data_IF_998034567023
#
_entry.id   IF_998034567023
#
_cell.length_a   1.000
_cell.length_b   1.000
_cell.length_c   1.000
_cell.angle_alpha   90.00
_cell.angle_beta   90.00
_cell.angle_gamma   90.00
#
_symmetry.space_group_name_H-M   'P 1'
#
loop_
_entity.id
_entity.type
_entity.pdbx_description
1 polymer ?
#
# COMPACT_ATOMS: atom_id res chain seq x y z
N UNK A 1 -65.74 -37.93 -4.56
CA UNK A 1 -64.83 -37.08 -3.69
C UNK A 1 -63.33 -37.54 -3.54
N UNK A 2 -62.50 -37.11 -3.51
CA UNK A 2 -60.90 -37.61 -3.70
C UNK A 2 -60.55 -38.57 -3.72
N UNK A 3 -60.10 -39.47 -4.72
CA UNK A 3 -59.17 -40.12 -5.38
C UNK A 3 -57.58 -39.08 -4.60
N UNK A 4 -56.36 -39.82 -4.72
CA UNK A 4 -55.42 -41.05 -4.21
C UNK A 4 -54.51 -41.08 -3.85
N UNK A 5 -53.96 -42.76 -2.93
CA UNK A 5 -52.68 -43.49 -3.15
C UNK A 5 -51.65 -43.09 -2.90
N UNK A 6 -50.70 -43.11 -2.16
CA UNK A 6 -50.39 -45.08 -2.24
C UNK A 6 -48.95 -44.89 -2.09
N UNK A 7 -48.54 -46.34 -1.44
CA UNK A 7 -47.15 -46.91 -1.08
C UNK A 7 -45.92 -46.20 -0.86
N UNK A 8 -46.10 -47.47 1.09
CA UNK A 8 -44.90 -48.17 1.01
C UNK A 8 -43.11 -47.07 1.25
N UNK A 9 -42.75 -47.28 2.54
CA UNK A 9 -41.38 -47.51 2.21
C UNK A 9 -40.60 -47.62 4.00
N UNK A 10 -39.75 -48.11 3.75
CA UNK A 10 -39.44 -49.44 4.68
C UNK A 10 -38.82 -48.72 6.15
N UNK A 11 -39.35 -48.92 7.08
CA UNK A 11 -38.95 -48.73 8.51
C UNK A 11 -37.45 -48.30 9.00
N UNK A 12 -36.95 -47.27 8.83
CA UNK A 12 -35.32 -46.84 9.24
C UNK A 12 -34.98 -47.16 10.80
N UNK A 13 -33.71 -47.30 11.01
CA UNK A 13 -33.48 -47.38 12.28
C UNK A 13 -33.20 -45.80 12.69
N UNK A 14 -33.43 -45.61 14.33
CA UNK A 14 -33.47 -44.76 14.77
C UNK A 14 -31.97 -44.32 14.74
N UNK A 15 -31.83 -42.46 14.37
CA UNK A 15 -30.82 -41.81 14.21
C UNK A 15 -29.64 -42.09 15.80
N UNK A 16 -28.11 -42.76 15.09
CA UNK A 16 -27.16 -42.37 15.87
C UNK A 16 -27.02 -40.80 16.74
N UNK A 17 -26.88 -40.74 18.12
CA UNK A 17 -26.86 -39.87 18.84
C UNK A 17 -25.85 -38.43 17.83
N UNK A 18 -26.08 -37.14 18.20
CA UNK A 18 -25.11 -36.57 17.89
C UNK A 18 -23.10 -36.72 18.18
N UNK A 19 -21.94 -36.75 17.53
CA UNK A 19 -20.70 -36.84 18.02
C UNK A 19 -20.61 -35.65 18.65
N UNK A 20 -20.75 -36.37 20.50
CA UNK A 20 -20.24 -35.53 21.80
C UNK A 20 -18.74 -34.99 21.52
N UNK A 21 -18.96 -34.00 21.44
CA UNK A 21 -17.00 -33.44 21.70
C UNK A 21 -15.63 -34.56 22.11
N UNK A 22 -15.55 -34.90 20.68
CA UNK A 22 -14.19 -35.32 20.87
C UNK A 22 -13.02 -34.64 21.29
N UNK A 23 -13.14 -34.75 22.66
CA UNK A 23 -12.18 -34.31 23.86
C UNK A 23 -10.69 -34.96 23.46
N UNK A 24 -10.25 -33.80 23.13
CA UNK A 24 -8.87 -33.72 22.59
C UNK A 24 -7.97 -35.01 23.53
N UNK A 25 -6.99 -35.91 23.20
CA UNK A 25 -6.39 -36.59 24.35
C UNK A 25 -5.62 -35.70 25.42
N UNK A 26 -5.10 -35.93 26.07
CA UNK A 26 -4.10 -35.29 27.21
C UNK A 26 -3.20 -35.03 26.73
N UNK A 27 -2.40 -33.78 26.52
CA UNK A 27 -1.13 -33.56 25.39
C UNK A 27 -0.09 -33.78 26.80
N UNK A 28 0.59 -34.53 26.88
CA UNK A 28 1.45 -34.67 27.72
C UNK A 28 2.57 -33.51 27.09
N UNK A 29 2.91 -32.32 27.39
CA UNK A 29 3.60 -31.29 26.52
C UNK A 29 5.00 -31.71 26.67
N UNK A 30 5.91 -32.20 25.90
CA UNK A 30 7.54 -32.14 26.02
C UNK A 30 7.87 -31.31 25.42
N UNK A 31 7.43 -30.68 24.24
CA UNK A 31 7.94 -29.79 23.30
C UNK A 31 8.70 -28.51 24.08
N UNK A 32 9.59 -27.78 23.69
CA UNK A 32 9.78 -26.45 24.13
C UNK A 32 8.84 -25.19 23.45
N UNK A 33 7.94 -25.79 22.77
CA UNK A 33 7.08 -24.84 21.57
C UNK A 33 5.71 -25.09 21.66
N UNK A 34 4.85 -24.26 22.02
CA UNK A 34 3.68 -25.01 22.02
C UNK A 34 2.84 -25.38 20.88
N UNK A 35 2.35 -26.40 21.02
CA UNK A 35 1.23 -27.10 20.02
C UNK A 35 0.48 -25.85 19.19
N UNK A 36 0.06 -25.97 17.67
CA UNK A 36 -0.39 -24.49 16.97
C UNK A 36 -1.95 -24.99 17.23
N UNK A 37 -2.44 -24.27 17.15
CA UNK A 37 -4.18 -23.16 17.98
C UNK A 37 -5.15 -24.41 17.08
N UNK A 38 -5.87 -25.25 18.10
CA UNK A 38 -6.97 -25.92 17.79
C UNK A 38 -7.50 -25.83 16.51
N UNK A 39 -8.10 -24.43 15.85
CA UNK A 39 -8.58 -24.08 14.63
C UNK A 39 -7.57 -24.37 13.36
N UNK A 40 -6.48 -24.63 13.50
CA UNK A 40 -5.89 -25.32 12.38
C UNK A 40 -6.40 -26.57 12.05
N UNK A 41 -6.96 -27.60 12.29
CA UNK A 41 -7.73 -28.81 11.45
C UNK A 41 -8.79 -27.88 10.71
N UNK A 42 -9.51 -26.81 11.09
CA UNK A 42 -10.30 -26.77 10.13
C UNK A 42 -9.78 -26.25 8.50
N UNK A 43 -8.58 -25.95 8.70
CA UNK A 43 -8.11 -25.57 6.98
C UNK A 43 -7.72 -26.71 6.47
N UNK A 44 -8.73 -27.41 5.21
CA UNK A 44 -8.52 -28.03 4.84
C UNK A 44 -8.44 -27.59 3.21
N UNK A 45 -8.37 -28.91 2.27
CA UNK A 45 -8.63 -27.94 0.97
C UNK A 45 -10.22 -28.01 0.41
N UNK A 46 -11.16 -28.78 1.32
CA UNK A 46 -12.48 -28.46 0.90
C UNK A 46 -13.29 -27.73 1.69
N UNK A 47 -12.50 -27.21 3.02
CA UNK A 47 -13.39 -26.16 3.64
C UNK A 47 -12.60 -24.55 3.05
N UNK A 48 -11.51 -24.69 2.74
CA UNK A 48 -11.13 -23.32 2.21
C UNK A 48 -12.06 -22.00 1.69
N UNK A 49 -12.76 -22.60 1.26
CA UNK A 49 -13.66 -21.77 0.23
C UNK A 49 -14.54 -21.21 1.59
N UNK A 50 -15.26 -21.80 2.58
CA UNK A 50 -16.35 -21.41 3.40
C UNK A 50 -15.60 -21.07 5.02
N UNK A 51 -14.24 -20.96 4.58
CA UNK A 51 -13.18 -20.06 5.97
C UNK A 51 -14.33 -18.41 6.16
N UNK A 52 -14.72 -17.89 7.03
CA UNK A 52 -14.15 -17.05 7.50
C UNK A 52 -12.98 -15.99 7.76
N UNK A 53 -13.31 -14.94 7.48
CA UNK A 53 -11.79 -14.39 7.98
C UNK A 53 -11.94 -14.24 9.67
N UNK A 54 -11.16 -13.89 10.14
CA UNK A 54 -10.92 -13.58 12.01
C UNK A 54 -11.49 -12.23 11.92
N UNK A 55 -12.29 -11.75 12.94
CA UNK A 55 -13.41 -11.07 13.09
C UNK A 55 -11.98 -9.90 14.11
N UNK A 56 -12.25 -8.73 12.68
CA UNK A 56 -11.64 -7.57 13.36
C UNK A 56 -12.18 -6.65 13.73
N UNK A 57 -13.57 -6.78 14.11
CA UNK A 57 -13.65 -6.27 14.81
C UNK A 57 -13.46 -6.08 16.29
N UNK A 58 -13.27 -7.20 16.95
CA UNK A 58 -12.53 -7.45 18.05
C UNK A 58 -11.67 -6.31 18.59
N UNK A 59 -10.67 -6.23 17.51
CA UNK A 59 -9.64 -5.71 17.73
C UNK A 59 -9.98 -4.23 18.47
N UNK A 60 -11.06 -3.54 17.51
CA UNK A 60 -11.21 -2.13 17.92
C UNK A 60 -12.04 -2.06 19.16
N UNK A 61 -13.05 -3.28 19.23
CA UNK A 61 -13.80 -3.27 20.53
C UNK A 61 -12.94 -3.05 22.05
N UNK A 62 -12.03 -4.25 21.53
CA UNK A 62 -11.28 -4.16 23.00
C UNK A 62 -10.07 -3.43 23.23
N UNK A 63 -9.77 -2.15 21.89
CA UNK A 63 -9.46 -1.13 22.19
C UNK A 63 -7.32 -1.11 22.05
N UNK A 64 -7.12 -2.71 22.44
CA UNK A 64 -5.79 -2.71 22.74
C UNK A 64 -5.41 -4.19 22.07
N UNK A 65 -4.53 -4.58 21.55
CA UNK A 65 -4.02 -5.90 21.23
C UNK A 65 -2.86 -6.30 22.00
N UNK A 66 -2.75 -7.65 21.78
CA UNK A 66 -1.16 -8.13 22.66
C UNK A 66 -0.07 -8.68 21.60
N UNK A 67 0.89 -8.15 21.87
CA UNK A 67 1.90 -9.22 20.50
C UNK A 67 2.96 -9.27 21.61
N UNK A 68 3.49 -10.27 21.51
CA UNK A 68 4.73 -10.79 22.19
C UNK A 68 5.11 -10.64 23.79
N UNK A 69 3.78 -10.56 24.26
CA UNK A 69 3.51 -10.33 26.29
C UNK A 69 3.73 -8.78 26.12
N UNK A 70 3.17 -8.16 25.00
CA UNK A 70 3.13 -6.47 25.34
C UNK A 70 1.61 -6.22 25.04
N UNK A 71 1.11 -5.48 25.61
CA UNK A 71 -0.61 -5.15 25.31
C UNK A 71 -0.32 -3.53 24.59
N UNK A 72 -0.52 -3.49 23.70
CA UNK A 72 -0.69 -2.64 22.99
C UNK A 72 -1.82 -1.89 22.70
N UNK A 73 -2.09 -0.34 22.77
CA UNK A 73 -3.36 0.08 22.26
C UNK A 73 -3.61 0.03 20.63
N UNK A 74 -4.88 0.46 20.24
CA UNK A 74 -5.09 0.52 18.96
C UNK A 74 -4.85 1.47 18.51
N UNK A 75 -5.00 2.67 19.30
CA UNK A 75 -5.29 4.33 19.24
C UNK A 75 -3.64 4.32 19.84
N UNK A 76 -2.85 4.84 18.41
CA UNK A 76 -1.38 5.05 19.32
C UNK A 76 -1.12 6.55 19.46
N UNK A 77 -1.75 6.63 21.19
CA UNK A 77 -1.46 7.70 21.54
C UNK A 77 -0.37 7.88 22.08
N UNK A 78 0.67 9.06 21.97
CA UNK A 78 1.81 9.54 22.95
C UNK A 78 1.59 9.60 24.12
N UNK A 79 1.58 9.44 25.25
CA UNK A 79 0.89 9.30 26.55
C UNK A 79 1.47 11.04 26.80
N UNK A 80 1.30 11.98 27.28
CA UNK A 80 1.70 13.20 27.79
C UNK A 80 2.41 13.38 28.60
N UNK A 81 3.64 14.13 28.81
CA UNK A 81 4.51 14.47 29.71
C UNK A 81 4.00 14.97 31.12
N UNK A 82 3.09 14.95 31.08
CA UNK A 82 2.45 15.33 32.59
C UNK A 82 1.78 13.41 33.42
N UNK A 83 1.02 12.97 32.19
CA UNK A 83 0.64 11.49 32.24
C UNK A 83 1.82 10.40 32.91
N UNK A 84 3.05 10.87 32.20
CA UNK A 84 4.43 10.24 32.38
C UNK A 84 4.74 10.78 33.62
N UNK A 85 4.76 11.91 34.52
CA UNK A 85 4.79 12.56 35.85
C UNK A 85 6.16 13.17 35.19
N UNK A 86 6.55 13.46 33.90
CA UNK A 86 8.05 14.02 33.60
C UNK A 86 7.92 15.80 33.54
N UNK A 87 8.44 16.75 34.14
CA UNK A 87 8.18 17.98 34.45
C UNK A 87 8.42 18.30 32.57
N UNK A 88 7.71 19.29 32.04
CA UNK A 88 8.17 19.92 30.91
C UNK A 88 8.96 20.97 30.89
N UNK A 89 9.71 20.82 30.09
CA UNK A 89 11.00 21.88 29.91
C UNK A 89 11.07 22.64 29.23
N UNK A 90 9.92 22.86 28.38
CA UNK A 90 9.43 23.66 27.15
C UNK A 90 8.52 24.71 26.90
N UNK A 91 8.21 25.70 26.21
CA UNK A 91 7.28 26.38 26.37
C UNK A 91 5.94 25.68 24.99
N UNK A 92 4.40 25.25 25.54
CA UNK A 92 3.67 24.71 24.61
C UNK A 92 3.18 25.73 24.08
N UNK A 93 3.34 26.75 23.88
CA UNK A 93 2.87 27.83 22.51
C UNK A 93 4.04 27.96 21.62
N UNK A 94 5.29 27.59 21.74
CA UNK A 94 6.21 27.87 20.86
C UNK A 94 6.45 26.90 19.52
N UNK A 95 7.14 27.51 19.09
CA UNK A 95 7.46 26.41 17.68
C UNK A 95 8.57 25.44 18.15
N UNK A 96 8.15 24.05 18.18
CA UNK A 96 8.90 23.07 18.70
C UNK A 96 10.01 22.52 18.21
N UNK A 97 10.70 23.60 16.45
CA UNK A 97 11.79 23.46 16.27
C UNK A 97 12.53 24.49 17.03
N UNK A 98 12.13 25.68 17.63
CA UNK A 98 12.56 26.48 18.93
C UNK A 98 13.28 26.06 19.59
N UNK A 99 12.05 25.09 20.58
CA UNK A 99 12.17 24.28 21.65
C UNK A 99 13.22 23.75 21.44
N UNK A 100 13.34 22.57 20.82
CA UNK A 100 14.27 21.30 20.81
C UNK A 100 15.75 22.14 20.84
N UNK A 101 16.03 23.45 19.55
CA UNK A 101 17.42 23.73 19.60
C UNK A 101 17.92 24.54 20.95
N UNK A 102 16.81 25.15 22.07
CA UNK A 102 16.47 25.95 23.05
C UNK A 102 17.28 24.44 24.17
N UNK A 103 16.73 23.39 24.19
CA UNK A 103 16.58 21.80 25.16
C UNK A 103 18.21 21.73 24.42
N UNK A 104 18.67 21.54 23.13
CA UNK A 104 20.08 21.05 22.84
C UNK A 104 21.08 21.83 23.60
N UNK A 105 20.22 23.18 23.50
CA UNK A 105 21.76 24.50 24.17
C UNK A 105 21.94 24.00 25.61
N UNK A 106 20.83 24.10 26.11
CA UNK A 106 20.63 23.48 27.61
C UNK A 106 21.34 22.06 27.79
N UNK A 107 21.19 21.05 27.06
CA UNK A 107 21.98 19.47 27.16
C UNK A 107 23.35 19.92 27.24
N UNK A 108 23.86 20.83 26.00
CA UNK A 108 25.43 20.85 25.90
C UNK A 108 26.16 21.76 27.38
N UNK A 109 24.90 23.02 27.23
CA UNK A 109 25.68 23.50 28.88
C UNK A 109 25.83 22.61 30.14
N UNK A 110 24.80 21.86 30.44
CA UNK A 110 24.65 21.02 31.13
C UNK A 110 25.73 19.65 31.06
N UNK A 111 25.97 19.30 29.90
CA UNK A 111 27.17 19.12 29.84
C UNK A 111 28.65 18.79 30.15
N UNK A 112 28.76 20.41 29.48
CA UNK A 112 29.79 21.09 30.12
C UNK A 112 29.92 21.11 31.76
N UNK A 113 28.96 21.75 32.54
CA UNK A 113 29.00 21.89 33.87
C UNK A 113 29.07 20.68 34.48
N UNK A 114 28.67 19.22 33.72
CA UNK A 114 28.77 17.85 34.76
C UNK A 114 30.32 17.84 34.34
N UNK A 115 31.29 17.76 33.01
CA UNK A 115 32.82 17.80 32.81
C UNK A 115 32.97 18.47 34.23
N UNK A 116 32.65 19.59 34.52
CA UNK A 116 33.71 20.74 35.10
C UNK A 116 33.56 20.19 36.71
N UNK A 117 31.98 19.72 36.95
CA UNK A 117 31.95 19.26 38.30
C UNK A 117 33.06 17.60 38.45
N UNK A 118 33.13 16.96 37.86
CA UNK A 118 33.95 15.77 37.50
C UNK A 118 35.50 15.89 37.48
N UNK A 119 35.97 17.01 36.96
CA UNK A 119 37.23 17.66 36.86
C UNK A 119 37.97 18.37 38.34
N UNK A 120 37.04 19.18 38.78
CA UNK A 120 37.23 19.62 40.38
C UNK A 120 37.60 18.38 41.11
N UNK A 121 38.53 19.03 41.47
CA UNK A 121 39.51 17.87 42.70
C UNK A 121 38.27 17.92 43.94
N UNK A 122 38.61 16.72 44.77
CA UNK A 122 37.27 16.19 45.67
C UNK A 122 37.68 17.27 46.77
N UNK A 123 36.53 17.68 47.90
CA UNK A 123 36.81 18.82 49.12
C UNK A 123 38.03 18.05 49.80
N UNK A 124 39.02 18.56 49.87
CA UNK A 124 40.19 18.10 51.25
C UNK A 124 39.59 18.90 52.22
N UNK A 125 39.73 17.85 52.96
CA UNK A 125 39.56 18.44 54.64
C UNK A 125 39.98 20.10 55.11
N UNK A 126 41.44 20.50 54.26
CA UNK A 126 42.11 21.36 54.62
C UNK A 126 41.26 22.52 54.18
N UNK A 127 40.25 22.63 53.05
CA UNK A 127 39.53 24.07 51.93
C UNK A 127 38.12 23.26 52.27
N UNK A 128 37.07 23.77 53.57
CA UNK A 128 35.84 23.43 53.38
C UNK A 128 34.53 24.31 52.47
N UNK A 129 35.35 25.40 51.59
CA UNK A 129 34.60 26.14 50.57
C UNK A 129 33.76 25.48 49.91
N UNK A 130 32.64 26.07 49.38
CA UNK A 130 31.28 25.45 49.25
C UNK A 130 31.75 25.26 47.69
N UNK A 131 32.28 24.27 47.32
CA UNK A 131 32.44 23.79 45.67
C UNK A 131 31.08 23.97 45.12
N UNK A 132 30.59 24.81 44.20
CA UNK A 132 29.28 25.02 43.69
C UNK A 132 28.25 23.20 44.06
N UNK A 133 27.02 23.74 44.39
CA UNK A 133 25.98 22.45 44.71
C UNK A 133 25.90 21.62 43.89
N UNK A 134 26.95 21.59 42.76
CA UNK A 134 26.47 20.77 41.24
C UNK A 134 26.60 19.28 41.64
N UNK A 135 26.02 18.63 42.24
CA UNK A 135 26.28 17.31 42.80
C UNK A 135 25.94 16.68 41.18
N UNK A 136 26.83 15.91 40.73
CA UNK A 136 26.96 15.18 39.45
C UNK A 136 25.74 14.08 38.72
N UNK A 137 25.06 13.53 39.88
CA UNK A 137 23.56 13.10 39.91
C UNK A 137 22.90 13.62 39.99
N UNK A 138 23.15 14.94 40.12
CA UNK A 138 21.72 15.94 39.73
C UNK A 138 21.53 16.86 38.53
N UNK A 139 22.78 17.04 37.74
CA UNK A 139 23.32 17.26 36.57
C UNK A 139 23.03 16.09 35.41
N UNK A 140 23.20 14.74 35.50
CA UNK A 140 22.68 13.19 35.20
C UNK A 140 21.63 13.28 34.71
N UNK A 141 20.61 13.53 35.78
CA UNK A 141 18.94 13.97 36.03
C UNK A 141 18.42 14.61 35.27
N UNK A 142 19.13 16.18 35.70
CA UNK A 142 18.34 16.73 34.52
C UNK A 142 18.76 16.44 33.31
N UNK A 143 19.93 16.23 32.72
CA UNK A 143 19.96 15.63 31.06
C UNK A 143 19.24 14.19 30.98
N UNK A 144 19.13 13.75 31.49
CA UNK A 144 18.16 12.47 31.03
C UNK A 144 16.72 13.24 30.95
N UNK A 145 16.23 14.47 31.99
CA UNK A 145 14.50 14.79 31.74
C UNK A 145 14.78 15.86 30.71
N UNK A 146 16.10 16.51 29.98
CA UNK A 146 16.04 17.30 28.47
C UNK A 146 16.08 16.29 27.56
N UNK A 147 16.17 14.73 27.65
CA UNK A 147 16.45 13.66 26.87
C UNK A 147 15.06 13.33 26.72
N UNK A 148 14.23 12.92 27.52
CA UNK A 148 12.99 12.23 27.34
C UNK A 148 12.23 13.75 26.99
N UNK A 149 12.15 15.12 27.14
CA UNK A 149 11.49 16.23 26.51
C UNK A 149 11.91 16.21 25.18
N UNK A 150 13.13 16.07 24.84
CA UNK A 150 13.17 16.08 23.25
C UNK A 150 12.72 14.97 22.61
N UNK A 151 12.62 14.20 23.33
CA UNK A 151 12.51 12.60 22.59
C UNK A 151 10.55 12.98 22.31
N UNK A 152 9.70 13.55 22.81
CA UNK A 152 8.76 13.93 23.41
C UNK A 152 8.49 14.84 22.03
N UNK A 153 9.17 15.62 21.98
CA UNK A 153 9.36 16.81 21.23
C UNK A 153 9.49 16.42 19.53
N UNK A 154 10.15 15.51 19.24
CA UNK A 154 10.49 14.78 18.09
C UNK A 154 9.26 13.67 17.59
N UNK A 155 8.98 13.46 18.82
CA UNK A 155 7.60 12.67 18.19
C UNK A 155 6.11 12.83 17.94
N UNK A 156 6.49 14.54 18.37
CA UNK A 156 4.99 15.49 17.68
C UNK A 156 5.14 16.05 16.64
N UNK A 157 6.56 15.74 16.33
CA UNK A 157 7.11 15.97 14.92
C UNK A 157 7.11 15.25 13.72
N UNK A 158 6.90 13.65 14.26
CA UNK A 158 6.33 12.48 13.13
C UNK A 158 5.82 12.89 12.29
N UNK A 159 4.26 13.07 12.35
CA UNK A 159 3.36 13.24 11.55
C UNK A 159 3.45 14.50 10.40
N UNK A 160 3.96 15.23 10.83
CA UNK A 160 4.57 16.46 10.14
C UNK A 160 5.45 16.25 9.28
N UNK A 161 6.64 15.13 9.72
CA UNK A 161 7.39 14.89 8.69
C UNK A 161 6.69 14.22 7.81
N UNK A 162 5.89 12.95 8.31
CA UNK A 162 5.40 12.06 7.17
C UNK A 162 4.56 12.67 6.19
N UNK A 163 3.92 13.59 6.62
CA UNK A 163 2.89 14.57 5.40
C UNK A 163 4.02 14.88 4.38
N UNK A 164 5.11 16.00 4.90
CA UNK A 164 6.04 16.64 3.93
C UNK A 164 6.37 15.12 3.26
N UNK A 165 6.98 14.22 3.98
CA UNK A 165 7.61 13.00 3.05
C UNK A 165 6.94 12.42 1.60
N UNK A 166 5.46 11.80 2.17
CA UNK A 166 4.39 11.92 1.26
C UNK A 166 4.60 13.20 -0.06
N UNK A 167 4.27 14.12 0.31
CA UNK A 167 4.30 14.98 -0.51
C UNK A 167 4.99 15.38 -1.63
N UNK A 168 6.67 14.94 -1.25
CA UNK A 168 7.61 14.93 -1.68
C UNK A 168 7.62 13.36 -3.13
N UNK A 169 7.26 12.31 -2.11
CA UNK A 169 7.37 11.13 -2.90
C UNK A 169 5.81 11.68 -3.87
N UNK A 170 5.16 12.15 -3.93
CA UNK A 170 3.93 12.60 -4.89
C UNK A 170 4.62 13.50 -6.20
N UNK A 171 5.32 14.08 -5.52
CA UNK A 171 5.83 15.39 -6.50
C UNK A 171 7.13 14.27 -7.43
N UNK A 172 7.72 13.60 -6.91
CA UNK A 172 8.80 12.77 -7.94
C UNK A 172 8.10 12.29 -8.95
N UNK A 173 6.40 11.14 -8.19
CA UNK A 173 6.05 10.56 -9.20
C UNK A 173 4.99 11.25 -10.13
N UNK A 174 4.68 12.47 -9.79
CA UNK A 174 4.05 13.21 -11.45
C UNK A 174 5.33 13.45 -12.09
N UNK A 175 6.47 14.36 -11.63
CA UNK A 175 7.61 14.57 -12.28
C UNK A 175 7.85 13.42 -13.03
N UNK A 176 8.00 11.77 -12.88
CA UNK A 176 8.19 10.71 -13.42
C UNK A 176 6.99 10.29 -14.80
N UNK A 177 6.08 10.78 -14.24
CA UNK A 177 4.96 10.83 -15.04
C UNK A 177 5.26 11.49 -16.24
N UNK A 178 5.16 12.82 -16.11
CA UNK A 178 6.05 13.59 -16.97
C UNK A 178 6.60 13.23 -18.05
N UNK A 179 8.35 12.93 -17.02
CA UNK A 179 9.38 12.27 -18.27
C UNK A 179 8.97 11.07 -19.14
N UNK A 180 7.91 9.78 -18.80
CA UNK A 180 7.45 9.04 -19.27
C UNK A 180 6.45 9.76 -20.49
N UNK A 181 5.75 10.82 -20.18
CA UNK A 181 4.78 11.21 -21.25
C UNK A 181 5.63 11.93 -22.27
N UNK A 182 6.48 12.94 -21.89
CA UNK A 182 7.15 13.61 -22.83
C UNK A 182 8.09 12.75 -23.98
N UNK A 183 9.00 11.79 -23.16
CA UNK A 183 9.41 10.66 -23.99
C UNK A 183 8.54 10.05 -25.02
N UNK A 184 7.83 9.20 -24.37
CA UNK A 184 6.63 8.76 -25.38
C UNK A 184 6.16 9.69 -26.85
N UNK A 185 5.74 10.85 -26.32
CA UNK A 185 5.65 11.86 -27.12
C UNK A 185 6.53 12.42 -28.06
N UNK A 186 8.04 12.60 -27.85
CA UNK A 186 9.24 12.88 -28.56
C UNK A 186 9.18 11.51 -29.40
N UNK A 187 8.88 9.94 -28.80
CA UNK A 187 9.12 8.49 -29.75
C UNK A 187 7.78 8.89 -31.10
N UNK A 188 6.76 8.82 -30.76
CA UNK A 188 5.62 8.94 -31.58
C UNK A 188 5.76 9.81 -32.67
N UNK A 189 6.14 11.49 -32.29
CA UNK A 189 6.29 12.52 -33.26
C UNK A 189 8.09 11.96 -34.39
N UNK A 190 8.76 11.13 -33.82
CA UNK A 190 10.00 10.29 -34.47
C UNK A 190 9.31 9.27 -35.25
N UNK A 191 8.37 8.72 -35.09
CA UNK A 191 7.82 7.59 -35.77
C UNK A 191 6.86 8.24 -36.94
N UNK A 192 5.89 9.55 -36.52
CA UNK A 192 5.29 10.19 -37.84
C UNK A 192 6.03 10.76 -38.60
N UNK A 193 7.20 11.37 -38.18
CA UNK A 193 7.76 11.77 -39.45
C UNK A 193 8.55 10.95 -40.58
N UNK A 194 9.08 9.76 -39.77
CA UNK A 194 9.48 8.80 -40.45
C UNK A 194 8.60 8.60 -41.17
N UNK A 195 7.35 7.88 -41.31
CA UNK A 195 6.36 7.19 -41.82
C UNK A 195 5.77 8.52 -42.82
N UNK A 196 5.51 10.01 -43.03
CA UNK A 196 5.74 11.21 -43.40
C UNK A 196 6.74 10.41 -44.83
N UNK A 197 8.27 10.82 -44.32
CA UNK A 197 9.22 10.15 -44.87
C UNK A 197 9.25 9.48 -46.53
N UNK A 198 8.89 8.15 -45.58
CA UNK A 198 8.67 6.79 -46.46
C UNK A 198 7.21 7.18 -47.51
N UNK A 199 6.30 8.15 -47.08
CA UNK A 199 5.10 8.24 -47.80
C UNK A 199 5.61 8.85 -48.79
N UNK A 200 6.33 10.27 -48.55
CA UNK A 200 7.13 11.35 -50.14
C UNK A 200 8.11 10.12 -50.34
N UNK A 201 8.74 9.64 -50.35
CA UNK A 201 9.46 8.44 -50.93
C UNK A 201 8.73 7.70 -52.27
N UNK A 202 7.43 6.66 -51.38
CA UNK A 202 6.91 5.77 -52.15
C UNK A 202 6.23 6.57 -53.64
N UNK A 203 5.76 8.40 -53.22
CA UNK A 203 4.94 8.57 -53.94
C UNK A 203 6.17 9.47 -55.11
N UNK A 204 7.16 9.68 -54.55
CA UNK A 204 8.26 10.24 -56.14
C UNK A 204 9.15 8.84 -56.40
N UNK A 205 8.43 7.30 -55.52
CA UNK A 205 9.02 6.04 -56.35
C UNK A 205 8.06 5.98 -57.54
N UNK A 206 6.07 6.24 -56.96
CA UNK A 206 5.17 5.20 -57.79
C UNK A 206 5.57 6.89 -59.20
N UNK A 207 5.58 8.08 -59.09
CA UNK A 207 5.92 9.00 -60.01
C UNK A 207 6.96 9.01 -61.00
N UNK A 208 7.70 8.12 -60.39
CA UNK A 208 9.48 8.02 -61.67
C UNK A 208 8.76 6.18 -62.39
N UNK A 209 7.81 5.92 -62.26
CA UNK A 209 7.74 4.95 -62.86
C UNK A 209 7.83 5.32 -64.63
N UNK A 210 8.13 4.73 -65.74
CA UNK A 210 8.30 5.12 -66.80
C UNK A 210 7.15 4.39 -67.44
N UNK A 211 6.37 5.19 -68.88
CA UNK A 211 5.10 4.42 -69.30
C UNK A 211 5.45 3.24 -70.01
N UNK A 212 4.61 2.20 -69.06
CA UNK A 212 4.54 0.69 -69.66
C UNK A 212 4.02 1.13 -70.73
N UNK A 213 4.64 0.20 -72.06
CA UNK A 213 4.39 0.02 -73.44
C UNK A 213 3.82 -0.79 -73.25
N UNK A 214 2.16 -0.09 -74.49
CA UNK A 214 1.27 -0.95 -74.60
C UNK A 214 1.48 -2.14 -75.62
N UNK A 215 1.47 -3.44 -74.86
CA UNK A 215 1.11 -4.68 -75.36
C UNK A 215 -0.42 -4.63 -75.97
N UNK A 216 -1.02 -4.97 -76.87
CA UNK A 216 -2.22 -5.30 -76.63
C UNK A 216 -3.00 -6.23 -75.94
N UNK A 217 -4.08 -5.86 -75.36
CA UNK A 217 -5.06 -6.72 -74.51
C UNK A 217 -5.33 -7.77 -75.14
N UNK A 218 -4.54 -9.56 -74.58
CA UNK A 218 -5.81 -10.27 -74.43
C UNK A 218 -5.92 -11.09 -73.28
N UNK A 219 -6.96 -11.20 -72.80
CA UNK A 219 -7.55 -11.58 -71.65
C UNK A 219 -7.88 -10.71 -70.22
N UNK A 220 -8.93 -10.90 -69.59
CA UNK A 220 -9.09 -10.14 -68.06
C UNK A 220 -8.22 -10.97 -67.04
N UNK A 221 -7.09 -10.22 -66.50
CA UNK A 221 -6.63 -11.21 -65.32
C UNK A 221 -7.80 -11.62 -64.34
N UNK A 222 -7.37 -12.81 -63.37
CA UNK A 222 -8.10 -12.94 -62.18
C UNK A 222 -8.10 -11.99 -61.06
N UNK A 223 -7.32 -11.27 -61.21
CA UNK A 223 -7.64 -10.36 -60.02
C UNK A 223 -8.72 -9.48 -60.45
N UNK A 224 -8.79 -9.00 -61.46
CA UNK A 224 -9.84 -7.72 -62.20
C UNK A 224 -11.32 -8.29 -62.00
N UNK A 225 -11.06 -9.68 -62.32
CA UNK A 225 -12.88 -10.58 -62.27
C UNK A 225 -12.81 -10.71 -60.85
N UNK A 226 -11.94 -10.94 -59.85
CA UNK A 226 -12.24 -11.34 -58.22
C UNK A 226 -12.24 -9.84 -57.72
N UNK A 227 -12.14 -8.39 -58.40
CA UNK A 227 -11.98 -7.16 -57.86
C UNK A 227 -13.62 -6.65 -57.81
N UNK A 228 -14.04 -7.03 -58.66
CA UNK A 228 -15.53 -6.41 -59.79
C UNK A 228 -16.31 -7.89 -58.30
N UNK A 229 -15.85 -8.95 -58.97
CA UNK A 229 -16.70 -9.58 -57.63
C UNK A 229 -16.68 -9.51 -56.56
N UNK A 230 -15.75 -8.74 -55.49
CA UNK A 230 -15.54 -7.95 -54.82
C UNK A 230 -16.36 -6.78 -54.09
N UNK A 231 -16.43 -5.76 -55.44
CA UNK A 231 -17.41 -5.04 -55.30
C UNK A 231 -19.01 -5.38 -56.32
N UNK A 232 -19.11 -6.21 -56.43
CA UNK A 232 -20.46 -6.98 -56.31
C UNK A 232 -21.49 -7.18 -55.45
N UNK A 233 -20.05 -8.32 -54.37
CA UNK A 233 -20.52 -8.24 -53.05
C UNK A 233 -21.05 -7.62 -52.51
N UNK A 234 -20.12 -6.29 -51.78
CA UNK A 234 -20.33 -5.09 -50.85
C UNK A 234 -21.44 -4.44 -51.38
N UNK A 235 -22.19 -4.42 -52.77
CA UNK A 235 -22.97 -3.68 -52.99
C UNK A 235 -24.69 -4.90 -53.47
N UNK A 236 -24.18 -6.07 -52.98
CA UNK A 236 -25.26 -6.88 -52.71
C UNK A 236 -25.57 -6.53 -51.06
N UNK A 237 -24.60 -6.41 -50.08
CA UNK A 237 -24.85 -6.41 -48.79
C UNK A 237 -24.87 -5.23 -48.56
N UNK A 238 -24.75 -3.98 -49.24
CA UNK A 238 -25.68 -2.13 -49.14
C UNK A 238 -27.01 -2.57 -49.43
N UNK A 239 -27.28 -3.41 -50.52
CA UNK A 239 -29.09 -3.18 -50.58
C UNK A 239 -29.54 -4.27 -49.56
N UNK A 240 -29.07 -5.40 -48.87
CA UNK A 240 -29.26 -6.20 -47.67
C UNK A 240 -29.50 -5.54 -46.53
N UNK A 241 -28.83 -4.79 -45.85
CA UNK A 241 -28.70 -3.63 -45.12
C UNK A 241 -29.81 -2.70 -44.96
N UNK A 242 -29.94 -2.20 -46.40
CA UNK A 242 -31.17 -1.16 -47.17
C UNK A 242 -32.16 -2.00 -46.80
N UNK A 243 -32.78 -2.98 -46.86
CA UNK A 243 -33.98 -3.65 -46.86
C UNK A 243 -34.32 -4.12 -45.80
N UNK A 244 -33.26 -4.51 -44.83
CA UNK A 244 -33.39 -4.80 -43.35
C UNK A 244 -33.98 -3.33 -42.17
N UNK A 245 -33.30 -2.22 -42.76
CA UNK A 245 -33.66 -1.03 -42.23
C UNK A 245 -35.00 -0.79 -42.61
N UNK A 246 -35.67 -0.64 -43.78
CA UNK A 246 -37.02 -1.06 -44.27
C UNK A 246 -38.06 -1.73 -43.80
N UNK A 247 -37.59 -2.68 -43.27
CA UNK A 247 -38.38 -3.84 -42.91
C UNK A 247 -38.51 -2.83 -40.92
N UNK A 248 -37.73 -2.79 -40.87
CA UNK A 248 -37.88 -2.29 -39.04
C UNK A 248 -38.40 -1.14 -38.82
N UNK A 249 -38.75 0.20 -40.00
CA UNK A 249 -39.27 1.30 -40.02
C UNK A 249 -41.07 1.11 -40.25
N UNK A 250 -41.25 -0.43 -40.57
CA UNK A 250 -42.74 -0.30 -40.95
C UNK A 250 -43.96 -1.25 -39.00
N UNK A 251 -43.43 -1.00 -38.61
CA UNK A 251 -44.27 -1.50 -37.32
C UNK A 251 -44.63 0.03 -36.75
#
# INVERSE_FOLDING_TARGET
MSSPSSSGSAERPPAAPPQEDAQPPPEFDTSLFPAPPAFYHRYTDADLANLDPPNVDWITQDGSYTVFGETWPVEETTPTLKEMGVPEMFDPDSDRKLSLQSLLRTLILTYTQLLDALLTPPPSLAHPEPTLPTDPERLTEHMRLICINMHYLVNELRPVQARETLKAMMQSQIDLRRRKTAAIKRKCAGITAQLAALQTRTLEAANAQPPLKSHPRLDPSPAEAAATAAQETLDIFAKLRARAAAADAGV
#
